data_IF_500141594910
#
_entry.id   IF_500141594910
#
_cell.length_a   1.000
_cell.length_b   1.000
_cell.length_c   1.000
_cell.angle_alpha   90.00
_cell.angle_beta   90.00
_cell.angle_gamma   90.00
#
_symmetry.space_group_name_H-M   'P 1'
#
loop_
_entity.id
_entity.type
_entity.pdbx_description
1 polymer ?
#
# COMPACT_ATOMS: atom_id res chain seq x y z
N UNK A 1 12.38 26.79 -9.41
CA UNK A 1 11.22 25.65 -9.27
C UNK A 1 11.60 25.23 -8.17
N UNK A 2 11.10 26.00 -6.94
CA UNK A 2 11.23 25.49 -5.65
C UNK A 2 9.77 24.85 -5.10
N UNK A 3 8.74 25.28 -5.81
CA UNK A 3 7.20 24.96 -5.21
C UNK A 3 6.90 23.66 -5.52
N UNK A 4 7.26 22.91 -6.86
CA UNK A 4 7.02 21.46 -7.14
C UNK A 4 7.88 20.59 -6.72
N UNK A 5 9.19 20.87 -6.27
CA UNK A 5 9.39 20.48 -5.30
C UNK A 5 9.14 20.43 -3.68
N UNK A 6 8.59 21.17 -3.55
CA UNK A 6 8.05 21.76 -2.11
C UNK A 6 6.86 20.78 -1.81
N UNK A 7 5.91 20.79 -3.09
CA UNK A 7 4.77 19.92 -3.07
C UNK A 7 5.18 18.70 -3.35
N UNK A 8 5.88 17.75 -3.49
CA UNK A 8 6.27 16.48 -3.41
C UNK A 8 7.04 16.09 -2.42
N UNK A 9 7.68 17.02 -1.61
CA UNK A 9 8.16 17.02 -0.60
C UNK A 9 7.25 17.07 1.15
N UNK A 10 6.07 17.62 0.68
CA UNK A 10 4.94 17.85 1.25
C UNK A 10 4.09 16.65 1.23
N UNK A 11 3.41 16.36 0.16
CA UNK A 11 2.37 14.67 -0.45
C UNK A 11 3.67 13.79 -0.01
N UNK A 12 5.17 13.59 0.42
CA UNK A 12 5.42 12.89 0.97
C UNK A 12 5.15 12.78 2.72
N UNK A 13 5.68 13.93 3.29
CA UNK A 13 5.37 13.73 4.76
C UNK A 13 4.15 13.81 4.65
N UNK A 14 2.82 14.09 4.31
CA UNK A 14 1.44 14.09 4.66
C UNK A 14 1.08 12.06 4.09
N UNK A 15 1.54 11.77 3.72
CA UNK A 15 1.49 10.54 3.11
C UNK A 15 2.47 9.75 4.33
N UNK A 16 3.40 10.05 4.67
CA UNK A 16 4.33 9.15 5.90
C UNK A 16 3.13 9.40 7.13
N UNK A 17 2.98 11.25 7.77
CA UNK A 17 2.06 11.53 8.92
C UNK A 17 0.65 10.15 8.57
N UNK A 18 -0.17 10.21 8.02
CA UNK A 18 -1.08 9.49 7.94
C UNK A 18 -0.66 8.11 8.26
N UNK A 19 -0.05 6.96 7.70
CA UNK A 19 0.29 6.35 7.66
C UNK A 19 0.35 5.75 9.21
N UNK A 20 2.05 6.46 9.70
CA UNK A 20 1.92 6.52 11.09
C UNK A 20 0.77 6.80 12.29
N UNK A 21 0.04 7.65 12.10
CA UNK A 21 -1.25 7.84 12.89
C UNK A 21 -2.43 6.92 12.54
N UNK A 22 -2.29 6.05 11.59
CA UNK A 22 -3.27 4.73 11.64
C UNK A 22 -2.56 3.79 12.13
N UNK A 23 -1.15 3.57 12.33
CA UNK A 23 -0.15 2.52 13.12
C UNK A 23 -0.80 2.95 14.60
N UNK A 24 -0.20 4.39 15.19
CA UNK A 24 -0.76 4.52 16.01
C UNK A 24 -1.84 4.90 16.82
N UNK A 25 -3.13 4.86 15.84
CA UNK A 25 -4.27 4.50 16.47
C UNK A 25 -4.66 3.03 17.16
N UNK A 26 -3.92 1.96 16.00
CA UNK A 26 -4.12 0.69 16.66
C UNK A 26 -3.31 0.52 18.10
N UNK A 27 -2.46 1.11 18.26
CA UNK A 27 -1.45 0.61 19.61
C UNK A 27 -2.69 1.85 20.84
N UNK A 28 -2.76 3.18 20.28
CA UNK A 28 -3.54 3.33 21.36
C UNK A 28 -4.98 2.88 21.62
N UNK A 29 -5.62 2.20 21.15
CA UNK A 29 -6.76 0.94 20.96
C UNK A 29 -6.13 0.07 21.97
N UNK A 30 -5.16 -0.94 21.76
CA UNK A 30 -4.35 -1.76 22.32
C UNK A 30 -4.38 -1.49 23.59
N UNK A 31 -3.83 -0.14 23.88
CA UNK A 31 -2.87 0.54 25.34
C UNK A 31 -4.67 0.82 26.16
N UNK A 32 -5.66 0.88 26.01
CA UNK A 32 -7.06 1.19 26.45
C UNK A 32 -7.33 2.76 26.34
N UNK A 33 -6.87 3.53 25.49
CA UNK A 33 -7.13 5.04 24.74
C UNK A 33 -7.74 5.13 23.80
N UNK A 34 -9.80 4.98 24.16
CA UNK A 34 -10.20 4.51 22.48
C UNK A 34 -10.31 6.13 21.81
N UNK A 35 -10.43 7.13 22.80
CA UNK A 35 -10.32 8.83 22.32
C UNK A 35 -9.36 9.01 21.62
N UNK A 36 -8.20 8.84 22.04
CA UNK A 36 -6.99 8.70 21.87
C UNK A 36 -6.44 7.79 20.21
N UNK A 37 -7.19 6.69 20.36
CA UNK A 37 -6.97 6.32 18.79
C UNK A 37 -8.32 6.81 18.18
N UNK A 38 -9.22 7.01 18.77
CA UNK A 38 -10.18 8.11 17.09
C UNK A 38 -9.23 9.42 17.11
N UNK A 39 -9.17 9.99 17.79
CA UNK A 39 -8.01 11.38 17.81
C UNK A 39 -7.33 10.99 16.49
N UNK A 40 -6.08 10.05 16.98
CA UNK A 40 -5.18 9.73 15.61
C UNK A 40 -6.08 8.88 14.41
N UNK A 41 -7.03 8.46 14.17
CA UNK A 41 -7.63 8.02 12.85
C UNK A 41 -8.02 9.18 12.00
N UNK A 42 -9.01 9.97 12.69
CA UNK A 42 -9.72 11.64 12.46
C UNK A 42 -8.33 12.49 11.90
N UNK A 43 -7.13 12.52 12.45
CA UNK A 43 -6.11 13.26 11.77
C UNK A 43 -5.50 12.57 10.61
N UNK A 44 -5.08 11.19 10.27
CA UNK A 44 -5.07 10.55 9.37
C UNK A 44 -5.74 10.82 8.39
N UNK A 45 -7.29 10.80 8.71
CA UNK A 45 -8.19 11.64 7.40
C UNK A 45 -7.62 12.55 6.93
N UNK A 46 -7.10 13.74 7.71
CA UNK A 46 -7.00 14.67 7.44
C UNK A 46 -5.65 15.04 6.58
N UNK A 47 -4.77 14.29 7.05
CA UNK A 47 -3.67 13.95 6.38
C UNK A 47 -4.13 13.49 4.64
N UNK A 48 -4.71 12.54 4.77
CA UNK A 48 -5.12 11.90 3.05
C UNK A 48 -5.81 13.25 2.44
N UNK A 49 -6.74 14.41 3.00
CA UNK A 49 -6.99 15.30 2.52
C UNK A 49 -6.21 16.16 2.11
N UNK A 50 -4.73 16.80 2.78
CA UNK A 50 -3.82 17.40 2.64
C UNK A 50 -2.87 16.46 1.57
N UNK A 51 -2.42 15.20 1.47
CA UNK A 51 -2.25 14.95 0.45
C UNK A 51 -2.47 14.96 -0.87
N UNK A 52 -3.93 14.15 -1.42
CA UNK A 52 -4.30 14.58 -1.99
C UNK A 52 -4.59 15.82 -3.24
N UNK A 53 -5.00 16.53 -1.90
CA UNK A 53 -4.85 18.55 -2.71
C UNK A 53 -3.88 18.42 -2.92
N UNK A 54 -2.25 17.98 -2.39
CA UNK A 54 -0.79 18.45 -2.63
C UNK A 54 -0.66 17.44 -4.22
N UNK A 55 -0.93 16.43 -4.35
CA UNK A 55 -1.00 15.67 -5.68
C UNK A 55 -1.94 15.76 -6.69
N UNK A 56 -3.09 16.61 -6.00
CA UNK A 56 -3.62 17.34 -7.36
C UNK A 56 -3.10 18.51 -7.61
N UNK A 57 -2.99 19.06 -7.07
CA UNK A 57 -1.96 20.55 -7.59
C UNK A 57 -0.74 20.00 -8.78
N UNK A 58 -0.09 18.62 -8.43
CA UNK A 58 0.77 18.24 -9.11
C UNK A 58 0.68 17.51 -10.15
N UNK A 59 -0.78 17.39 -10.33
CA UNK A 59 -1.38 16.71 -12.38
C UNK A 59 -1.25 15.26 -12.23
N UNK A 60 -0.55 14.88 -10.79
CA UNK A 60 -0.78 13.13 -10.32
C UNK A 60 -2.16 12.32 -10.15
N UNK A 61 -3.17 12.94 -10.17
CA UNK A 61 -4.05 12.33 -10.53
C UNK A 61 -4.66 12.66 -11.95
N UNK A 62 -4.73 11.29 -13.06
CA UNK A 62 -5.06 11.36 -14.14
C UNK A 62 -6.38 10.55 -14.24
N UNK A 63 -6.64 10.36 -15.22
CA UNK A 63 -7.46 8.80 -16.15
C UNK A 63 -7.15 7.66 -15.02
N UNK A 64 -8.36 6.81 -14.87
CA UNK A 64 -8.43 5.77 -14.34
C UNK A 64 -7.09 4.67 -15.25
N UNK A 65 -7.05 5.07 -16.41
CA UNK A 65 -6.00 4.30 -17.38
C UNK A 65 -4.67 4.57 -16.87
N UNK A 66 -4.72 6.06 -17.08
CA UNK A 66 -2.93 6.90 -16.63
C UNK A 66 -2.75 6.27 -15.19
N UNK A 67 -3.60 6.53 -14.67
CA UNK A 67 -2.76 5.90 -13.14
C UNK A 67 -3.06 4.75 -12.99
N UNK A 68 -3.14 3.90 -13.59
CA UNK A 68 -3.59 1.98 -13.59
C UNK A 68 -1.90 1.97 -13.98
N UNK A 69 -1.41 2.30 -15.21
CA UNK A 69 -0.10 2.55 -15.80
C UNK A 69 1.01 3.34 -14.62
N UNK A 70 0.66 4.31 -14.40
CA UNK A 70 1.82 4.46 -13.43
C UNK A 70 1.74 3.96 -12.24
N UNK A 71 0.67 2.72 -11.57
CA UNK A 71 0.59 2.15 -10.40
C UNK A 71 1.61 0.99 -11.47
N UNK A 72 1.24 0.27 -12.08
CA UNK A 72 2.05 -0.72 -12.81
C UNK A 72 4.03 -0.48 -12.88
N UNK A 73 3.87 0.75 -13.14
CA UNK A 73 5.29 0.95 -13.32
C UNK A 73 5.99 1.09 -11.61
N UNK A 74 5.32 1.76 -11.16
CA UNK A 74 5.46 1.69 -9.44
C UNK A 74 5.67 0.36 -8.70
N UNK A 75 4.94 -0.47 -8.95
CA UNK A 75 4.81 -1.79 -8.49
C UNK A 75 6.12 -2.63 -9.31
N UNK A 76 6.07 -2.24 -10.36
CA UNK A 76 7.28 -2.86 -11.23
C UNK A 76 8.91 -2.64 -10.91
N UNK A 77 9.37 -1.18 -10.44
CA UNK A 77 10.03 -0.93 -9.91
C UNK A 77 10.58 -1.53 -8.54
N UNK A 78 9.28 -1.48 -7.85
CA UNK A 78 9.66 -2.00 -6.80
C UNK A 78 9.90 -3.23 -6.34
N UNK A 79 9.44 -4.03 -6.88
CA UNK A 79 10.29 -5.77 -6.82
C UNK A 79 11.22 -5.88 -7.17
N UNK A 80 11.50 -5.40 -8.49
CA UNK A 80 12.41 -5.58 -9.98
C UNK A 80 14.24 -4.64 -9.52
N UNK A 81 13.70 -3.66 -8.71
CA UNK A 81 15.14 -2.43 -8.84
C UNK A 81 15.16 -2.43 -7.35
N UNK A 82 14.16 -1.78 -6.62
CA UNK A 82 13.89 -1.45 -5.39
C UNK A 82 14.29 -2.54 -4.17
N UNK A 83 13.42 -3.43 -3.69
CA UNK A 83 13.49 -4.24 -3.15
C UNK A 83 14.65 -5.30 -3.21
N UNK A 84 15.05 -6.22 -4.26
CA UNK A 84 16.18 -6.84 -4.39
C UNK A 84 17.51 -6.43 -3.80
N UNK A 85 18.01 -4.99 -3.73
CA UNK A 85 19.56 -4.40 -3.40
C UNK A 85 18.75 -4.38 -1.85
N UNK A 86 17.60 -4.02 -1.36
CA UNK A 86 17.83 -3.51 -0.50
C UNK A 86 17.20 -4.82 0.71
N UNK A 87 17.13 -5.90 0.55
CA UNK A 87 16.97 -6.99 0.97
C UNK A 87 18.30 -7.91 0.97
N UNK A 88 19.40 -7.63 -0.33
CA UNK A 88 20.86 -8.31 -0.09
C UNK A 88 21.19 -7.08 1.06
N UNK A 89 21.18 -6.19 1.36
CA UNK A 89 21.62 -5.40 2.12
C UNK A 89 21.70 -5.45 3.96
N UNK A 90 19.83 -6.07 4.12
CA UNK A 90 19.67 -6.40 5.30
C UNK A 90 19.97 -8.00 5.66
N UNK A 91 20.09 -8.90 4.62
CA UNK A 91 21.02 -10.04 4.72
C UNK A 91 22.61 -10.06 5.53
N UNK A 92 22.95 -8.93 4.66
CA UNK A 92 24.37 -9.02 4.68
C UNK A 92 24.91 -8.45 6.36
N UNK A 93 23.73 -7.16 6.68
CA UNK A 93 23.96 -6.61 7.83
C UNK A 93 22.68 -7.66 8.99
N UNK A 94 22.91 -8.91 8.18
CA UNK A 94 21.86 -9.91 9.29
C UNK A 94 20.74 -9.53 9.87
N UNK A 95 19.90 -8.53 9.67
CA UNK A 95 18.74 -8.09 9.81
C UNK A 95 17.74 -8.89 9.87
N UNK A 96 17.55 -9.81 9.99
CA UNK A 96 15.88 -10.94 10.16
C UNK A 96 15.03 -9.84 9.49
N UNK A 97 14.65 -9.19 10.57
CA UNK A 97 13.57 -8.30 10.46
C UNK A 97 13.12 -7.65 9.55
N UNK A 98 14.60 -7.12 8.89
CA UNK A 98 14.17 -6.13 7.53
C UNK A 98 14.19 -7.10 6.63
N UNK A 99 15.08 -8.20 6.33
CA UNK A 99 15.17 -9.04 5.12
C UNK A 99 13.84 -9.97 4.95
N UNK A 100 12.70 -9.94 6.38
CA UNK A 100 11.96 -10.67 6.14
C UNK A 100 10.57 -9.28 5.69
N UNK A 101 10.46 -8.38 6.33
CA UNK A 101 9.67 -7.26 5.99
C UNK A 101 10.00 -7.16 3.80
N UNK A 102 11.51 -6.69 4.12
CA UNK A 102 11.32 -6.93 2.30
C UNK A 102 11.01 -8.00 1.09
N UNK A 103 11.35 -8.95 1.69
CA UNK A 103 10.71 -10.03 0.96
C UNK A 103 9.29 -10.37 1.42
N UNK A 104 8.69 -9.77 2.27
CA UNK A 104 7.14 -9.89 1.71
C UNK A 104 6.76 -9.06 0.64
N UNK A 105 7.43 -7.93 1.23
CA UNK A 105 6.79 -6.74 0.26
C UNK A 105 7.01 -7.15 -1.62
N UNK A 106 8.20 -7.50 -1.50
CA UNK A 106 8.72 -7.97 -3.13
C UNK A 106 7.83 -8.91 -3.69
N UNK A 107 7.36 -9.90 -2.84
CA UNK A 107 6.82 -10.99 -3.04
C UNK A 107 4.93 -10.13 -3.67
N UNK A 108 4.48 -9.30 -2.67
CA UNK A 108 3.05 -9.06 -2.51
C UNK A 108 3.27 -7.79 -3.80
N UNK A 109 4.18 -6.96 -3.94
CA UNK A 109 4.18 -6.24 -5.31
C UNK A 109 4.17 -6.83 -6.84
N UNK A 110 5.04 -7.91 -6.66
CA UNK A 110 4.72 -8.96 -7.80
C UNK A 110 3.37 -9.15 -8.12
N UNK A 111 2.54 -9.19 -7.07
CA UNK A 111 0.90 -9.82 -7.02
C UNK A 111 0.16 -8.68 -7.83
N UNK A 112 0.45 -6.86 -6.71
CA UNK A 112 -0.26 -6.04 -7.00
C UNK A 112 0.24 -5.93 -8.52
N UNK A 113 1.37 -5.80 -9.08
CA UNK A 113 2.37 -5.84 -10.34
C UNK A 113 0.95 -6.45 -11.50
N UNK A 114 0.74 -8.21 -11.33
CA UNK A 114 -0.48 -8.85 -11.86
C UNK A 114 -1.44 -8.00 -11.69
N UNK A 115 -2.39 -7.94 -10.59
CA UNK A 115 -3.77 -7.27 -10.46
C UNK A 115 -4.22 -6.06 -11.04
N UNK A 116 -3.27 -5.28 -10.87
CA UNK A 116 -3.18 -4.06 -12.46
C UNK A 116 -3.27 -4.31 -13.34
N UNK A 117 -2.19 -5.17 -13.85
CA UNK A 117 -2.30 -5.55 -15.40
C UNK A 117 -3.91 -5.78 -15.58
N UNK A 118 -4.30 -6.64 -15.14
CA UNK A 118 -5.25 -6.95 -15.49
C UNK A 118 -6.76 -6.34 -15.40
N UNK A 119 -6.66 -5.17 -14.30
CA UNK A 119 -7.30 -4.22 -14.24
C UNK A 119 -7.11 -3.05 -15.86
N UNK A 120 -6.20 -2.66 -15.83
CA UNK A 120 -5.63 -2.42 -17.48
C UNK A 120 -6.18 -2.64 -18.43
N UNK A 121 -6.00 -4.16 -19.02
CA UNK A 121 -6.86 -4.73 -19.65
C UNK A 121 -8.16 -4.91 -19.57
N UNK A 122 -9.20 -4.64 -18.60
CA UNK A 122 -10.97 -4.51 -18.88
C UNK A 122 -10.87 -2.77 -18.65
N UNK A 123 -9.85 -2.31 -18.24
CA UNK A 123 -10.34 -0.54 -18.32
C UNK A 123 -10.54 -0.08 -19.91
N UNK A 124 -8.81 -1.10 -20.37
CA UNK A 124 -9.19 -0.66 -22.13
C UNK A 124 -10.31 -1.24 -23.00
N UNK A 125 -10.73 -2.61 -22.56
CA UNK A 125 -11.94 -3.18 -23.39
C UNK A 125 -13.12 -2.03 -23.07
N UNK A 126 -13.30 -1.52 -22.52
CA UNK A 126 -14.47 -0.30 -21.57
C UNK A 126 -15.01 -1.07 -20.50
N UNK A 127 -14.69 -1.82 -20.05
CA UNK A 127 -14.97 -2.68 -18.91
C UNK A 127 -14.34 -2.46 -17.54
N UNK A 128 -15.24 -2.83 -16.41
CA UNK A 128 -14.44 -2.64 -15.26
C UNK A 128 -14.10 -4.01 -14.86
N UNK A 129 -13.43 -4.05 -13.37
CA UNK A 129 -13.25 -5.61 -13.28
C UNK A 129 -14.80 -6.52 -12.70
N UNK A 130 -14.37 -7.59 -13.30
CA UNK A 130 -15.66 -8.57 -12.36
C UNK A 130 -16.38 -8.21 -10.91
N UNK A 131 -17.17 -8.32 -10.37
CA UNK A 131 -17.44 -8.21 -9.12
C UNK A 131 -16.80 -9.13 -8.27
N UNK A 132 -15.78 -8.98 -7.42
CA UNK A 132 -15.68 -9.55 -6.58
C UNK A 132 -15.43 -9.32 -5.01
N UNK A 133 -14.87 -9.83 -4.01
CA UNK A 133 -14.71 -9.59 -3.28
C UNK A 133 -13.46 -9.56 -2.66
N UNK A 134 -12.66 -8.40 -2.30
CA UNK A 134 -10.65 -8.16 -2.14
C UNK A 134 -10.59 -8.55 -0.86
N UNK A 135 -9.54 -9.25 -0.74
CA UNK A 135 -8.72 -9.55 0.87
C UNK A 135 -7.34 -9.21 0.68
N UNK A 136 -6.92 -8.53 2.07
CA UNK A 136 -5.80 -8.08 2.23
C UNK A 136 -5.25 -9.16 3.27
N UNK A 137 -3.94 -10.04 3.45
CA UNK A 137 -3.56 -10.10 5.02
C UNK A 137 -2.85 -9.26 5.55
N UNK A 138 -3.35 -8.85 6.93
CA UNK A 138 -2.92 -7.86 7.77
C UNK A 138 -1.56 -8.50 8.00
N UNK A 139 -0.97 -9.34 7.83
CA UNK A 139 0.60 -9.44 8.14
C UNK A 139 1.15 -8.95 7.33
N UNK A 140 1.01 -9.33 5.69
CA UNK A 140 2.59 -9.74 5.24
C UNK A 140 1.76 -8.56 3.52
N UNK A 141 0.17 -8.24 3.51
CA UNK A 141 0.06 -7.37 2.38
C UNK A 141 -0.47 -7.90 1.16
N UNK A 142 -0.43 -9.99 1.31
CA UNK A 142 -0.88 -10.19 -0.04
C UNK A 142 -2.35 -9.92 -0.08
N UNK A 143 -2.74 -9.56 -1.48
CA UNK A 143 -4.22 -9.35 -1.86
C UNK A 143 -4.56 -9.93 -2.62
N UNK A 144 -5.67 -10.97 -2.44
CA UNK A 144 -6.33 -11.88 -3.25
C UNK A 144 -7.66 -11.33 -4.13
N UNK A 145 -8.26 -11.37 -5.41
CA UNK A 145 -9.54 -11.57 -5.37
C UNK A 145 -10.96 -12.15 -5.16
N UNK A 146 -12.00 -12.47 -4.68
CA UNK A 146 -12.81 -13.48 -4.81
C UNK A 146 -12.95 -14.27 -3.21
N UNK A 147 -11.70 -15.08 -3.02
CA UNK A 147 -11.55 -15.86 -1.33
C UNK A 147 -10.81 -15.73 -1.27
N UNK A 148 -10.33 -15.44 0.24
CA UNK A 148 -9.34 -15.42 1.08
C UNK A 148 -8.72 -16.80 1.69
N UNK A 149 -7.72 -17.66 1.26
CA UNK A 149 -7.19 -18.54 2.09
C UNK A 149 -7.16 -19.15 2.87
N UNK A 150 -7.39 -20.50 3.11
CA UNK A 150 -6.91 -20.71 4.22
C UNK A 150 -5.65 -20.49 4.93
N UNK A 151 -4.61 -20.19 4.17
CA UNK A 151 -3.13 -19.92 4.91
C UNK A 151 -2.65 -19.08 3.68
N UNK A 152 -2.35 -18.13 4.39
CA UNK A 152 -1.15 -17.54 3.50
C UNK A 152 -0.37 -17.69 2.39
N UNK A 153 -0.03 -17.46 1.18
CA UNK A 153 1.07 -17.94 0.43
C UNK A 153 1.99 -17.48 0.25
N UNK A 154 2.17 -16.25 0.88
CA UNK A 154 3.52 -15.57 1.17
C UNK A 154 3.82 -15.89 2.69
N UNK A 155 3.57 -15.48 3.69
CA UNK A 155 3.60 -15.34 5.41
C UNK A 155 2.77 -16.78 5.94
N UNK A 156 1.86 -17.71 5.49
CA UNK A 156 1.86 -18.41 6.13
C UNK A 156 0.56 -18.11 7.31
N UNK A 157 0.36 -16.69 7.25
CA UNK A 157 -0.88 -16.04 8.03
C UNK A 157 -2.13 -17.19 7.72
N UNK A 158 -3.26 -17.26 9.02
CA UNK A 158 -4.01 -18.33 8.88
C UNK A 158 -5.07 -17.29 8.24
N UNK A 159 -6.55 -17.69 8.01
CA UNK A 159 -7.53 -16.98 7.08
C UNK A 159 -8.28 -15.91 7.88
N UNK A 160 -8.40 -16.10 9.30
CA UNK A 160 -8.76 -14.70 9.69
C UNK A 160 -7.54 -13.10 10.10
N UNK A 161 -6.75 -13.42 9.56
CA UNK A 161 -5.74 -12.59 9.44
C UNK A 161 -6.12 -12.07 7.84
N UNK A 162 -7.10 -12.46 7.38
CA UNK A 162 -7.49 -11.68 6.02
C UNK A 162 -8.79 -10.61 6.30
N UNK A 163 -8.42 -9.33 5.78
CA UNK A 163 -9.26 -8.45 6.01
C UNK A 163 -9.92 -7.86 4.38
N UNK A 164 -10.87 -8.13 4.20
CA UNK A 164 -12.07 -7.51 3.29
C UNK A 164 -12.18 -6.42 2.98
N UNK A 165 -11.38 -5.68 1.70
CA UNK A 165 -11.45 -4.39 1.46
C UNK A 165 -12.59 -3.37 0.88
N UNK A 166 -13.21 -2.67 1.43
CA UNK A 166 -14.49 -1.81 1.25
C UNK A 166 -14.45 -0.15 0.80
#
# INVERSE_FOLDING_TARGET
MATIDNLKNAFAGESQANRKYLAFAKKAEADGFPQVAKLFRAVAEAETVHAHAHLRVMGGVQSTKDNLVAAIEGEGFEFQQMYPPYLAEAQKDNDKAAAMSFKHAMAVEQIHHGLYGEALKAVNAGKDLPKAQIFVCDVCGFTVTGEAPDRCPICGAKKEHFMEVK
#
